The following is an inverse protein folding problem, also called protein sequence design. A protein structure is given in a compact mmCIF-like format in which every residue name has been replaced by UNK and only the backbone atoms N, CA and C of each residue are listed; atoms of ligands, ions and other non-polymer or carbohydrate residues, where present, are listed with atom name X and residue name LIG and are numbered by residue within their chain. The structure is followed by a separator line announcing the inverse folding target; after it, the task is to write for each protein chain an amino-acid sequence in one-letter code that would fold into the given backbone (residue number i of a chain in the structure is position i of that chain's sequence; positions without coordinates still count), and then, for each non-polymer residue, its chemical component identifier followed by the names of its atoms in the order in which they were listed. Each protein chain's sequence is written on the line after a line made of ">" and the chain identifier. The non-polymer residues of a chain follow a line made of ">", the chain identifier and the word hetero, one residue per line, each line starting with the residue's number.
data_IF_214294171078
#
_entry.id   IF_214294171078
#
_cell.length_a   1.000
_cell.length_b   1.000
_cell.length_c   1.000
_cell.angle_alpha   90.00
_cell.angle_beta   90.00
_cell.angle_gamma   90.00
#
_symmetry.space_group_name_H-M   'P 1'
#
loop_
_entity.id
_entity.type
_entity.pdbx_description
1 polymer ?
#
# COMPACT_ATOMS: atom_id res chain seq x y z
N UNK A 1 15.53 21.74 -4.02
CA UNK A 1 14.81 20.54 -5.10
C UNK A 1 14.82 21.46 -6.01
N UNK A 2 15.39 21.04 -7.12
CA UNK A 2 15.44 21.91 -8.52
C UNK A 2 14.00 22.28 -8.75
N UNK A 3 14.04 23.46 -9.29
CA UNK A 3 12.18 23.83 -9.51
C UNK A 3 11.51 23.05 -10.62
N UNK A 4 12.30 22.83 -11.49
CA UNK A 4 11.78 21.46 -12.25
C UNK A 4 11.98 20.28 -12.55
N UNK A 5 12.31 19.71 -11.31
CA UNK A 5 12.21 18.14 -10.88
C UNK A 5 11.18 18.16 -9.99
N UNK A 6 10.47 16.60 -10.09
CA UNK A 6 9.42 16.22 -8.78
C UNK A 6 10.22 15.79 -7.52
N UNK A 7 9.90 16.15 -6.74
CA UNK A 7 10.34 15.73 -5.28
C UNK A 7 10.50 13.85 -5.50
N UNK A 8 11.54 14.11 -4.96
CA UNK A 8 12.28 12.28 -5.41
C UNK A 8 13.34 12.37 -4.09
N UNK A 9 12.62 11.37 -2.85
CA UNK A 9 13.40 10.58 -1.79
C UNK A 9 12.98 9.36 -1.62
N UNK A 10 13.56 8.45 -2.24
CA UNK A 10 13.69 7.17 -2.51
C UNK A 10 14.34 6.42 -0.76
N UNK A 11 13.87 5.63 -0.29
CA UNK A 11 14.10 5.03 0.67
C UNK A 11 15.44 4.47 0.83
N UNK A 12 16.54 5.06 1.79
CA UNK A 12 17.86 4.49 1.94
C UNK A 12 18.93 5.87 1.28
N UNK A 13 18.10 6.22 0.40
CA UNK A 13 18.94 7.73 -0.34
C UNK A 13 19.47 8.57 0.49
N UNK A 14 20.34 9.42 0.08
CA UNK A 14 21.29 10.67 0.99
C UNK A 14 20.34 11.29 1.12
N UNK A 15 19.29 12.03 0.16
CA UNK A 15 18.15 12.76 0.88
C UNK A 15 17.28 12.06 1.29
N UNK A 16 16.86 10.79 1.65
CA UNK A 16 16.16 10.45 2.43
C UNK A 16 17.06 10.19 3.95
N UNK A 17 17.99 10.08 4.72
CA UNK A 17 18.71 9.79 5.36
C UNK A 17 18.88 11.83 5.84
N UNK A 18 18.95 12.62 5.05
CA UNK A 18 18.99 13.98 5.41
C UNK A 18 17.55 14.41 6.02
N UNK A 19 16.89 13.77 4.98
CA UNK A 19 15.45 14.25 5.99
C UNK A 19 14.57 13.63 7.06
N UNK A 20 15.37 12.48 7.49
CA UNK A 20 15.39 12.00 8.82
C UNK A 20 16.14 12.30 9.29
N UNK A 21 16.98 12.76 9.28
CA UNK A 21 18.23 13.43 10.31
C UNK A 21 17.10 15.18 10.91
N UNK A 22 16.50 15.50 10.03
CA UNK A 22 16.13 16.89 10.20
C UNK A 22 14.89 16.57 11.40
N UNK A 23 14.04 15.21 10.20
CA UNK A 23 12.39 14.94 11.39
C UNK A 23 13.10 14.79 12.62
N UNK A 24 14.05 13.88 13.00
CA UNK A 24 14.56 13.89 14.61
C UNK A 24 15.09 14.72 15.08
N UNK A 25 15.66 15.79 15.13
CA UNK A 25 15.66 16.93 15.06
C UNK A 25 14.33 17.82 15.45
N UNK A 26 13.59 17.65 15.03
CA UNK A 26 12.27 18.28 14.94
C UNK A 26 11.67 17.69 16.00
N UNK A 27 11.58 16.11 16.33
CA UNK A 27 11.16 15.90 17.18
C UNK A 27 11.58 15.93 18.63
N UNK A 28 13.00 16.02 18.74
CA UNK A 28 13.53 16.30 19.37
C UNK A 28 13.55 18.08 20.27
N UNK A 29 13.33 18.83 19.53
CA UNK A 29 12.79 19.64 19.53
C UNK A 29 11.78 20.20 19.66
N UNK A 30 10.66 19.51 19.50
CA UNK A 30 9.09 18.88 20.52
C UNK A 30 8.81 18.52 21.35
N UNK A 31 10.17 18.14 22.17
CA UNK A 31 10.51 17.36 23.38
C UNK A 31 10.13 15.80 23.68
N UNK A 32 10.32 15.38 22.14
CA UNK A 32 10.19 13.81 21.90
C UNK A 32 11.27 13.08 22.27
N UNK A 33 11.20 11.98 23.21
CA UNK A 33 11.89 10.88 22.98
C UNK A 33 12.00 10.18 21.87
N UNK A 34 13.65 10.76 21.37
CA UNK A 34 13.26 9.72 19.74
C UNK A 34 14.47 8.53 20.06
N UNK A 35 14.10 7.77 19.30
CA UNK A 35 14.51 6.06 18.40
C UNK A 35 14.12 5.63 17.14
N UNK A 36 15.43 4.87 17.17
CA UNK A 36 15.14 3.38 16.02
C UNK A 36 14.51 2.70 16.52
N UNK A 37 13.69 1.84 16.07
CA UNK A 37 13.28 0.51 16.42
C UNK A 37 13.81 -0.34 15.18
N UNK A 38 13.86 -1.68 16.19
CA UNK A 38 14.92 -2.58 15.18
C UNK A 38 14.53 -2.67 13.79
N UNK A 39 13.07 -2.38 13.05
CA UNK A 39 12.76 -2.50 11.89
C UNK A 39 12.84 -1.36 11.45
N UNK A 40 13.69 0.24 11.83
CA UNK A 40 14.20 1.27 11.20
C UNK A 40 13.27 2.29 11.30
N UNK A 41 11.98 2.05 11.87
CA UNK A 41 11.09 3.01 11.78
C UNK A 41 11.91 4.27 12.88
N UNK A 42 11.40 5.40 12.41
CA UNK A 42 11.98 6.98 13.70
C UNK A 42 10.75 6.86 14.23
N UNK A 43 11.18 6.80 15.56
CA UNK A 43 9.54 6.87 16.70
C UNK A 43 9.99 8.30 17.49
N UNK A 44 9.15 9.12 17.38
CA UNK A 44 9.33 10.29 18.61
C UNK A 44 7.98 9.99 19.72
N UNK A 45 8.55 9.71 21.12
CA UNK A 45 7.39 9.77 22.16
C UNK A 45 7.71 10.43 22.96
N UNK A 46 6.20 11.06 23.04
CA UNK A 46 5.44 11.89 24.44
C UNK A 46 5.12 11.10 25.33
N UNK A 47 5.82 11.07 26.52
CA UNK A 47 5.63 10.12 27.75
C UNK A 47 4.11 10.60 28.29
N UNK A 48 3.20 10.31 28.66
CA UNK A 48 2.20 9.90 29.81
C UNK A 48 2.73 10.94 30.76
N UNK A 49 1.83 12.17 31.27
CA UNK A 49 1.84 12.68 32.12
C UNK A 49 0.91 12.32 33.40
N UNK A 50 -0.14 11.75 33.06
CA UNK A 50 -1.46 10.67 33.86
C UNK A 50 -1.30 10.11 34.19
N UNK A 51 -1.79 9.07 35.24
CA UNK A 51 -1.79 7.83 36.06
C UNK A 51 -3.30 7.30 34.93
N UNK A 52 -2.67 6.03 34.39
CA UNK A 52 -3.95 5.38 34.22
C UNK A 52 -5.19 5.39 34.03
N UNK A 53 -5.86 5.82 33.55
CA UNK A 53 -7.41 5.56 33.93
C UNK A 53 -8.05 3.95 34.55
N UNK A 54 -7.65 3.04 33.84
CA UNK A 54 -7.62 1.71 34.38
C UNK A 54 -6.43 0.73 34.67
N UNK A 55 -6.36 0.78 36.28
CA UNK A 55 -4.89 0.22 36.91
C UNK A 55 -4.59 -1.33 36.78
N UNK A 56 -4.71 -1.52 35.54
CA UNK A 56 -4.87 -3.30 34.75
C UNK A 56 -4.03 -3.29 33.95
N UNK A 57 -2.97 -2.28 33.28
CA UNK A 57 -2.77 -2.58 32.01
C UNK A 57 -0.82 -2.65 32.54
N UNK A 58 -0.62 -3.63 32.69
CA UNK A 58 1.03 -4.54 32.26
C UNK A 58 2.20 -3.46 31.72
N UNK A 59 2.14 -2.24 31.36
CA UNK A 59 2.98 -1.31 30.76
C UNK A 59 1.52 0.20 30.30
N UNK A 60 2.19 1.43 30.08
CA UNK A 60 1.78 2.58 29.71
C UNK A 60 0.96 2.20 28.34
N UNK A 61 -0.47 2.32 28.37
CA UNK A 61 -1.20 2.37 27.12
C UNK A 61 -0.34 3.28 25.84
N UNK A 62 -0.33 2.98 24.84
CA UNK A 62 -0.03 3.75 23.72
C UNK A 62 -0.99 4.24 22.37
N UNK A 63 -1.19 5.16 22.06
CA UNK A 63 -1.35 5.74 20.41
C UNK A 63 -0.43 6.16 19.58
N UNK A 64 -0.57 5.51 18.84
CA UNK A 64 0.32 5.91 17.15
C UNK A 64 -0.44 6.38 15.94
N UNK A 65 0.74 7.70 15.74
CA UNK A 65 -0.07 8.37 14.84
C UNK A 65 1.05 8.61 13.70
N UNK A 66 1.43 8.19 12.82
CA UNK A 66 2.12 8.66 11.69
C UNK A 66 2.00 7.82 10.49
N UNK A 67 2.84 8.18 9.62
CA UNK A 67 2.91 7.78 7.88
C UNK A 67 4.24 7.73 7.43
N UNK A 68 4.58 7.75 6.18
CA UNK A 68 6.28 7.84 6.02
C UNK A 68 6.44 9.45 5.26
N UNK A 69 8.13 9.26 4.67
CA UNK A 69 8.36 10.26 4.22
C UNK A 69 9.56 9.91 3.16
N UNK A 70 9.77 9.08 2.88
CA UNK A 70 10.04 8.79 0.94
C UNK A 70 9.08 8.95 0.49
N UNK A 71 9.48 8.51 -0.64
CA UNK A 71 8.58 9.23 -2.02
C UNK A 71 8.64 8.00 -3.63
N UNK A 72 8.01 7.77 -3.83
CA UNK A 72 8.46 7.40 -5.39
C UNK A 72 9.13 8.02 -5.92
N UNK A 73 9.90 7.59 -7.54
CA UNK A 73 10.48 8.91 -8.33
C UNK A 73 9.85 9.49 -8.36
N UNK A 74 9.94 10.95 -8.83
CA UNK A 74 8.87 11.63 -9.17
C UNK A 74 7.65 12.01 -7.85
N UNK A 75 7.95 11.76 -7.19
CA UNK A 75 6.71 11.43 -6.30
C UNK A 75 5.70 12.76 -5.91
N UNK A 76 4.91 12.59 -5.09
CA UNK A 76 4.09 14.23 -4.68
C UNK A 76 4.63 14.82 -3.41
N UNK A 77 4.89 16.17 -3.10
CA UNK A 77 5.27 16.88 -2.66
C UNK A 77 4.63 16.70 -0.81
N UNK A 78 3.50 16.12 -0.63
CA UNK A 78 2.90 15.92 0.41
C UNK A 78 2.69 14.65 0.71
N UNK A 79 2.98 13.49 -0.38
CA UNK A 79 2.52 12.09 -0.08
C UNK A 79 3.52 11.38 1.16
N UNK A 80 2.74 10.65 1.72
CA UNK A 80 3.31 10.59 2.94
C UNK A 80 3.58 11.82 4.38
N UNK A 81 4.50 12.25 4.25
CA UNK A 81 5.01 13.41 4.82
C UNK A 81 4.25 14.14 5.71
N UNK A 82 2.94 14.43 4.83
CA UNK A 82 1.58 15.16 5.44
C UNK A 82 1.42 14.85 6.27
N UNK A 83 1.36 13.36 6.55
CA UNK A 83 0.95 12.58 7.69
C UNK A 83 1.77 12.35 9.31
N UNK A 84 2.87 12.72 8.80
CA UNK A 84 4.06 12.91 9.73
C UNK A 84 4.24 14.36 10.68
N UNK A 85 4.30 15.52 9.13
CA UNK A 85 4.30 16.81 9.67
C UNK A 85 2.78 17.62 10.56
N UNK A 86 1.72 16.26 10.34
CA UNK A 86 0.69 16.62 11.24
C UNK A 86 0.30 15.91 12.26
N UNK A 87 1.23 14.80 12.46
CA UNK A 87 1.37 14.23 13.49
C UNK A 87 2.28 15.01 14.57
N UNK A 88 3.36 15.73 14.18
CA UNK A 88 4.43 16.45 15.00
C UNK A 88 3.53 17.72 15.22
N UNK A 89 2.78 18.39 14.20
CA UNK A 89 1.79 19.92 14.84
C UNK A 89 1.17 19.52 15.93
N UNK A 90 0.39 18.43 15.93
CA UNK A 90 -0.14 17.39 16.85
C UNK A 90 0.30 17.81 18.51
N UNK A 91 1.73 17.25 18.49
CA UNK A 91 2.23 17.57 19.87
C UNK A 91 2.89 18.82 20.08
N UNK A 92 3.02 19.74 18.75
CA UNK A 92 3.23 21.16 19.16
C UNK A 92 2.00 21.65 19.80
N UNK A 93 0.36 21.25 19.65
CA UNK A 93 -0.56 21.93 19.99
C UNK A 93 -0.83 21.59 21.10
N UNK A 94 -1.00 20.27 21.30
CA UNK A 94 -1.08 19.75 23.08
C UNK A 94 0.45 20.01 24.36
N UNK A 95 1.96 20.68 23.36
CA UNK A 95 2.61 21.29 24.64
C UNK A 95 2.13 22.93 24.78
N UNK A 96 1.66 23.69 23.97
CA UNK A 96 1.15 24.82 23.29
C UNK A 96 -0.07 24.80 24.47
N UNK A 97 -0.52 24.07 24.51
CA UNK A 97 -2.13 24.15 25.30
C UNK A 97 -1.94 23.67 26.78
N UNK A 98 -0.70 22.85 26.80
CA UNK A 98 -0.56 22.41 28.16
C UNK A 98 -1.20 20.97 28.81
N UNK A 99 -1.54 20.12 27.32
CA UNK A 99 -2.88 19.50 27.41
C UNK A 99 -2.20 18.15 27.85
N UNK A 100 -2.40 17.41 28.91
CA UNK A 100 -1.72 16.17 29.15
C UNK A 100 -2.50 14.88 28.61
N UNK A 101 -1.62 13.40 28.65
CA UNK A 101 -3.12 12.62 28.29
C UNK A 101 -2.14 11.75 28.90
N UNK A 102 -3.41 10.54 28.89
CA UNK A 102 -2.98 9.42 30.04
C UNK A 102 -2.37 8.41 29.39
N UNK A 103 -2.13 8.11 27.89
CA UNK A 103 -1.37 7.48 27.57
C UNK A 103 0.11 7.85 26.74
N UNK A 104 1.20 7.22 26.11
CA UNK A 104 2.28 7.70 25.40
C UNK A 104 1.88 7.84 24.20
N UNK A 105 1.99 8.51 23.62
CA UNK A 105 1.88 9.03 22.22
C UNK A 105 2.80 9.26 21.45
N UNK A 106 3.40 8.37 19.99
CA UNK A 106 3.66 7.81 19.28
C UNK A 106 4.19 8.34 18.00
N UNK A 107 4.71 9.24 17.69
CA UNK A 107 4.89 9.66 16.13
C UNK A 107 5.74 9.01 15.26
N UNK A 108 4.99 8.26 14.44
CA UNK A 108 6.14 7.15 13.69
C UNK A 108 6.40 8.21 12.00
N UNK A 109 7.48 7.96 11.74
CA UNK A 109 8.09 7.77 10.59
C UNK A 109 8.15 6.45 9.72
N UNK A 110 7.43 5.64 9.25
CA UNK A 110 7.32 4.33 8.81
C UNK A 110 8.34 4.30 7.86
N UNK A 111 9.33 3.48 7.78
CA UNK A 111 10.81 3.22 6.78
C UNK A 111 10.03 2.62 5.48
N UNK A 112 9.91 3.21 4.67
CA UNK A 112 10.15 2.54 3.12
C UNK A 112 8.49 2.07 2.72
N UNK A 113 7.98 3.01 3.50
CA UNK A 113 6.21 2.91 2.69
C UNK A 113 5.69 2.34 1.24
N UNK A 114 6.77 2.84 0.46
CA UNK A 114 6.09 3.10 -1.18
C UNK A 114 7.53 2.14 -1.85
N UNK A 115 6.86 1.17 -3.02
CA UNK A 115 7.42 0.55 -3.38
C UNK A 115 8.79 0.56 -3.72
N UNK A 116 9.79 -0.25 -3.38
CA UNK A 116 11.26 0.25 -3.08
C UNK A 116 12.33 -0.61 -4.17
N UNK A 117 13.11 -0.07 -4.70
CA UNK A 117 14.04 -1.29 -5.51
C UNK A 117 14.40 -2.81 -5.11
N UNK A 118 14.09 -3.28 -3.99
CA UNK A 118 13.99 -4.67 -3.78
C UNK A 118 12.24 -4.87 -3.97
N UNK A 119 11.57 -4.53 -4.19
CA UNK A 119 10.02 -5.03 -5.37
C UNK A 119 9.67 -5.80 -3.61
N UNK A 120 9.47 -4.58 -2.93
CA UNK A 120 8.72 -4.40 -1.43
C UNK A 120 7.61 -3.14 -0.85
N UNK A 121 7.14 -3.27 -0.60
CA UNK A 121 6.32 -1.59 0.21
C UNK A 121 6.67 -1.71 2.00
N UNK A 122 6.22 -0.48 2.78
CA UNK A 122 5.58 -0.96 3.97
C UNK A 122 6.64 -1.50 4.71
N UNK A 123 7.97 -1.00 4.79
CA UNK A 123 9.26 -2.06 5.70
C UNK A 123 9.15 -1.99 7.31
N UNK A 124 8.73 -0.58 7.41
CA UNK A 124 8.59 -0.25 8.82
C UNK A 124 7.16 -1.32 9.64
N UNK A 125 6.53 -0.99 9.24
CA UNK A 125 4.98 -1.51 9.21
C UNK A 125 4.63 -2.90 9.24
N UNK A 126 5.65 -3.27 8.45
CA UNK A 126 5.68 -4.83 7.96
C UNK A 126 6.57 -5.54 9.08
N UNK A 127 7.59 -4.95 9.53
CA UNK A 127 8.51 -5.05 10.89
C UNK A 127 7.28 -5.19 12.22
N UNK A 128 6.56 -4.27 12.00
CA UNK A 128 6.36 -4.29 13.71
C UNK A 128 5.34 -5.27 13.51
N UNK A 129 4.63 -5.33 12.73
CA UNK A 129 3.59 -6.55 12.66
C UNK A 129 4.07 -8.60 12.22
N UNK A 130 5.57 -7.99 12.06
CA UNK A 130 6.29 -9.42 12.24
C UNK A 130 6.16 -9.98 10.75
N UNK A 131 5.62 -9.43 9.70
CA UNK A 131 5.45 -9.91 8.11
C UNK A 131 6.69 -9.12 7.39
N UNK A 132 7.47 -9.02 7.91
CA UNK A 132 9.20 -8.87 6.89
C UNK A 132 10.16 -10.10 7.50
N UNK A 133 9.34 -10.88 6.14
CA UNK A 133 10.23 -12.42 5.99
C UNK A 133 11.63 -12.40 5.73
N UNK A 134 12.41 -13.83 6.31
CA UNK A 134 13.68 -13.67 5.87
C UNK A 134 14.21 -13.46 3.83
N UNK A 135 12.96 -14.07 3.16
CA UNK A 135 13.34 -14.22 2.40
C UNK A 135 13.55 -12.62 1.56
N UNK A 136 12.16 -11.96 2.14
CA UNK A 136 12.20 -9.82 1.85
C UNK A 136 13.66 -9.38 2.08
N UNK A 137 13.56 -9.93 3.29
CA UNK A 137 15.03 -9.14 4.00
C UNK A 137 16.67 -9.54 3.32
N UNK A 138 16.45 -10.76 2.58
CA UNK A 138 17.39 -11.27 1.77
C UNK A 138 17.65 -11.05 0.54
N UNK A 139 16.70 -9.98 -0.30
CA UNK A 139 16.80 -9.41 -1.65
C UNK A 139 17.73 -8.31 -1.80
N UNK A 140 18.30 -8.58 -2.80
CA UNK A 140 19.35 -7.29 -3.86
C UNK A 140 18.93 -6.96 -4.63
N UNK A 141 19.27 -5.38 -4.60
CA UNK A 141 19.19 -4.45 -5.79
C UNK A 141 19.95 -5.23 -6.72
N UNK A 142 19.84 -3.72 -8.09
CA UNK A 142 20.87 -4.36 -8.95
C UNK A 142 22.10 -3.70 -8.27
N UNK A 143 22.48 -2.64 -7.68
CA UNK A 143 23.66 -3.07 -7.42
C UNK A 143 24.59 -4.20 -6.47
N UNK A 144 23.76 -4.71 -5.98
CA UNK A 144 23.89 -5.87 -5.09
C UNK A 144 24.22 -5.30 -3.74
N UNK A 145 22.91 -4.73 -3.28
CA UNK A 145 22.93 -3.77 -1.78
C UNK A 145 21.80 -4.77 -1.48
N UNK A 146 22.05 -5.44 -0.19
CA UNK A 146 20.71 -6.03 0.25
C UNK A 146 20.31 -5.32 1.10
N UNK A 147 19.07 -5.45 1.07
CA UNK A 147 17.59 -5.01 1.92
C UNK A 147 18.07 -5.06 3.39
N UNK A 148 18.61 -6.06 3.72
CA UNK A 148 18.47 -6.03 6.00
C UNK A 148 19.97 -5.17 6.19
N UNK A 149 21.37 -5.26 4.73
CA UNK A 149 22.60 -4.59 5.87
C UNK A 149 21.27 -2.73 5.22
N UNK A 150 21.14 -2.37 4.25
CA UNK A 150 20.69 -1.05 4.50
C UNK A 150 19.45 -0.78 5.41
N UNK A 151 18.56 -1.55 5.99
CA UNK A 151 18.33 -1.35 7.62
C UNK A 151 18.91 -1.58 8.38
N UNK A 152 19.77 -1.99 8.62
CA UNK A 152 21.30 -2.26 9.85
C UNK A 152 21.67 -0.64 9.46
N UNK A 153 21.98 0.11 8.34
CA UNK A 153 22.78 0.50 7.86
C UNK A 153 22.20 2.16 8.63
N UNK A 154 20.34 2.38 8.82
CA UNK A 154 20.21 3.58 9.28
C UNK A 154 19.32 3.14 10.71
N UNK A 155 20.30 2.06 11.50
CA UNK A 155 19.99 2.23 12.95
C UNK A 155 19.54 1.15 13.44
N UNK A 156 18.43 -0.01 12.01
CA UNK A 156 17.87 -0.87 12.44
C UNK A 156 18.46 -2.20 13.61
N UNK A 157 17.81 -2.74 14.05
CA UNK A 157 18.83 -4.11 14.67
C UNK A 157 17.70 -5.56 14.88
N UNK A 158 18.50 -6.52 14.86
CA UNK A 158 17.65 -7.97 14.98
C UNK A 158 16.34 -7.84 14.31
N UNK A 159 16.71 -7.90 12.65
CA UNK A 159 16.16 -8.18 11.68
C UNK A 159 15.31 -9.87 11.62
N UNK A 160 15.34 -10.60 13.36
CA UNK A 160 14.64 -11.59 13.03
C UNK A 160 13.08 -11.19 12.56
N UNK A 161 12.53 -12.60 11.54
CA UNK A 161 10.96 -12.22 11.16
C UNK A 161 9.91 -12.56 11.69
N UNK A 162 10.35 -12.72 13.44
CA UNK A 162 9.45 -13.55 14.14
C UNK A 162 9.05 -12.93 15.06
N UNK A 163 9.56 -11.53 15.15
CA UNK A 163 9.21 -10.65 16.32
C UNK A 163 7.95 -9.53 16.13
N UNK A 164 6.91 -9.53 16.19
CA UNK A 164 6.13 -8.57 16.58
C UNK A 164 6.18 -7.37 17.36
N UNK A 165 6.19 -6.43 17.02
CA UNK A 165 6.46 -5.19 18.40
C UNK A 165 6.42 -5.61 19.84
N UNK A 166 6.79 -5.67 20.28
CA UNK A 166 6.97 -6.07 21.57
C UNK A 166 6.02 -5.83 22.66
N UNK A 167 5.36 -4.45 22.48
CA UNK A 167 4.30 -3.86 23.09
C UNK A 167 3.36 -3.59 22.26
N UNK A 168 3.16 -4.60 21.39
CA UNK A 168 1.49 -4.57 20.34
C UNK A 168 0.61 -4.36 21.24
N UNK A 169 0.44 -5.49 22.74
CA UNK A 169 -0.86 -5.25 23.41
C UNK A 169 -0.91 -3.89 24.02
N UNK A 170 -0.08 -2.91 23.87
CA UNK A 170 -0.40 -2.19 24.89
C UNK A 170 -0.77 -0.66 23.65
N UNK A 171 -1.16 -1.16 22.64
CA UNK A 171 -1.48 -0.24 21.30
C UNK A 171 -3.06 0.12 21.38
N UNK A 172 -3.33 1.02 21.76
CA UNK A 172 -4.98 1.17 21.76
C UNK A 172 -5.47 2.02 20.53
N UNK A 173 -4.74 2.38 19.66
CA UNK A 173 -5.11 2.94 18.18
C UNK A 173 -3.45 3.44 17.57
N UNK A 174 -3.73 3.01 16.20
CA UNK A 174 -2.46 3.46 15.38
C UNK A 174 -3.98 4.37 14.31
N UNK A 175 -3.24 5.54 14.03
CA UNK A 175 -3.67 6.66 13.03
C UNK A 175 -2.97 6.62 12.29
N UNK A 176 -3.45 7.34 10.77
CA UNK A 176 -2.60 7.53 9.39
C UNK A 176 -3.42 8.42 9.03
N UNK A 177 -3.02 10.21 8.88
CA UNK A 177 -3.20 11.00 7.87
C UNK A 177 -2.58 10.98 6.67
N UNK A 178 -2.74 11.21 5.59
CA UNK A 178 -2.45 10.57 4.37
C UNK A 178 -3.22 12.00 3.51
N UNK A 179 -2.84 11.94 2.08
CA UNK A 179 -3.53 12.94 0.97
C UNK A 179 -4.53 11.44 0.48
N UNK A 180 -5.85 12.15 0.03
CA UNK A 180 -6.19 11.03 -0.99
C UNK A 180 -5.77 11.01 -2.13
N UNK A 181 -5.17 11.48 -2.51
CA UNK A 181 -4.19 10.58 -3.93
C UNK A 181 -5.02 10.60 -5.18
N UNK A 182 -6.18 11.33 -5.32
CA UNK A 182 -7.58 11.69 -6.05
C UNK A 182 -7.65 12.60 -6.11
N UNK A 183 -9.52 12.22 -6.85
CA UNK A 183 -9.89 14.04 -6.63
C UNK A 183 -11.78 13.90 -6.20
N UNK A 184 -11.57 12.68 -5.16
CA UNK A 184 -12.87 12.45 -4.81
C UNK A 184 -13.86 13.60 -3.76
N UNK A 185 -12.89 13.97 -3.22
CA UNK A 185 -12.96 14.90 -1.29
C UNK A 185 -13.30 16.42 -2.37
N UNK A 186 -12.06 16.74 -3.55
CA UNK A 186 -12.15 18.00 -4.33
C UNK A 186 -13.54 18.49 -4.93
N UNK A 187 -13.57 17.05 -5.85
CA UNK A 187 -14.74 17.10 -6.68
C UNK A 187 -16.15 17.17 -5.99
N UNK A 188 -16.27 16.43 -4.47
CA UNK A 188 -17.50 16.51 -3.67
C UNK A 188 -17.43 17.77 -2.99
N UNK A 189 -16.64 18.28 -2.82
CA UNK A 189 -16.66 19.58 -1.54
C UNK A 189 -16.48 19.10 -0.37
N UNK A 190 -15.73 17.89 -0.26
CA UNK A 190 -15.23 17.79 1.02
C UNK A 190 -14.39 17.87 1.79
N UNK A 191 -14.16 18.13 2.72
CA UNK A 191 -12.64 18.59 4.00
C UNK A 191 -11.98 16.97 4.10
N UNK A 192 -12.61 16.28 4.49
CA UNK A 192 -12.05 15.04 4.98
C UNK A 192 -12.72 13.53 4.58
N UNK A 193 -11.69 12.57 4.19
CA UNK A 193 -12.30 11.81 3.84
C UNK A 193 -12.03 10.44 5.17
N UNK A 194 -12.53 9.68 5.70
CA UNK A 194 -12.46 8.95 6.57
C UNK A 194 -12.45 7.39 5.90
N UNK A 195 -11.50 6.62 6.14
CA UNK A 195 -10.85 5.44 5.24
C UNK A 195 -11.93 4.36 6.01
N UNK A 196 -12.59 3.83 5.33
CA UNK A 196 -13.47 2.43 5.90
C UNK A 196 -12.48 0.91 5.50
N UNK A 197 -11.99 1.15 4.74
CA UNK A 197 -10.79 -0.15 4.33
C UNK A 197 -9.75 0.45 3.72
N UNK A 198 -8.42 -0.68 3.63
CA UNK A 198 -7.42 0.05 2.57
C UNK A 198 -7.57 -1.35 2.13
N UNK A 199 -7.64 -1.57 0.69
CA UNK A 199 -7.95 -2.32 -0.33
C UNK A 199 -6.90 -3.45 -0.24
N UNK A 200 -7.65 -4.86 -0.41
CA UNK A 200 -6.18 -5.73 -0.88
C UNK A 200 -5.81 -5.79 -2.41
N UNK A 201 -5.08 -6.23 -2.47
CA UNK A 201 -4.21 -6.34 -3.94
C UNK A 201 -4.22 -7.74 -4.27
N UNK A 202 -4.44 -7.91 -5.53
CA UNK A 202 -3.97 -9.60 -6.13
C UNK A 202 -3.78 -9.13 -7.13
N UNK A 203 -2.70 -10.55 -7.88
CA UNK A 203 -1.55 -10.31 -8.90
C UNK A 203 -1.81 -11.70 -9.49
N UNK A 204 -2.21 -11.92 -10.62
CA UNK A 204 -2.16 -12.92 -11.59
C UNK A 204 -1.60 -13.06 -12.68
N UNK A 205 -0.34 -13.78 -12.69
CA UNK A 205 0.02 -14.28 -14.48
C UNK A 205 -0.77 -15.24 -15.15
N UNK A 206 -1.35 -14.40 -16.27
CA UNK A 206 -2.28 -15.12 -17.28
C UNK A 206 -1.26 -15.73 -18.33
N UNK A 207 -0.56 -17.00 -18.79
CA UNK A 207 -0.37 -17.05 -20.11
C UNK A 207 -1.49 -18.31 -20.89
N UNK A 208 -1.46 -17.40 -21.97
CA UNK A 208 -2.58 -17.88 -23.16
C UNK A 208 -1.06 -18.87 -24.30
N UNK A 209 -2.11 -19.69 -24.38
CA UNK A 209 -1.13 -20.87 -25.55
C UNK A 209 -1.71 -21.42 -26.53
N UNK A 210 -1.25 -21.18 -27.94
CA UNK A 210 -2.14 -21.02 -28.86
C UNK A 210 -1.07 -21.70 -29.84
N UNK A 211 -1.03 -21.70 -31.44
CA UNK A 211 0.09 -21.89 -32.20
C UNK A 211 0.32 -21.05 -33.40
N UNK A 212 1.75 -20.71 -33.18
CA UNK A 212 2.60 -19.99 -34.18
C UNK A 212 1.88 -20.89 -35.60
N UNK A 213 2.25 -19.92 -36.69
CA UNK A 213 1.62 -20.09 -37.90
C UNK A 213 2.24 -18.69 -38.37
N UNK A 214 2.28 -19.12 -40.01
CA UNK A 214 2.64 -18.00 -40.74
C UNK A 214 0.85 -17.18 -41.42
N UNK A 215 0.76 -16.01 -40.95
CA UNK A 215 -0.17 -14.81 -40.76
C UNK A 215 -0.87 -15.02 -42.75
N UNK A 216 -0.31 -15.06 -43.36
CA UNK A 216 -1.31 -15.26 -44.91
C UNK A 216 -1.63 -16.88 -45.64
N UNK A 217 -0.69 -17.90 -45.18
CA UNK A 217 -0.94 -18.89 -45.36
C UNK A 217 -1.98 -19.66 -44.45
N UNK A 218 -1.79 -19.79 -43.33
CA UNK A 218 -3.00 -19.79 -41.95
C UNK A 218 -3.75 -19.52 -42.28
N UNK A 219 -5.35 -20.54 -42.26
CA UNK A 219 -6.50 -19.67 -42.64
C UNK A 219 -7.05 -19.92 -41.22
N UNK A 220 -8.25 -18.58 -41.50
CA UNK A 220 -8.98 -18.07 -40.43
C UNK A 220 -9.37 -19.29 -39.41
N UNK A 221 -10.14 -20.11 -39.96
CA UNK A 221 -10.78 -20.84 -39.14
C UNK A 221 -10.11 -21.96 -38.43
N UNK A 222 -8.58 -22.34 -39.00
CA UNK A 222 -7.53 -23.14 -38.66
C UNK A 222 -6.60 -22.53 -37.32
N UNK A 223 -6.99 -21.67 -37.03
CA UNK A 223 -5.86 -20.59 -36.03
C UNK A 223 -6.15 -21.11 -34.73
N UNK A 224 -5.03 -20.86 -34.05
CA UNK A 224 -5.08 -21.27 -32.40
C UNK A 224 -3.96 -19.85 -32.04
N UNK A 225 -4.86 -18.35 -32.36
CA UNK A 225 -4.38 -17.11 -31.86
C UNK A 225 -4.31 -16.82 -30.76
N UNK A 226 -3.11 -17.03 -29.90
CA UNK A 226 -3.07 -16.34 -28.45
C UNK A 226 -3.59 -15.06 -28.49
N UNK A 227 -3.24 -14.02 -29.18
CA UNK A 227 -3.60 -12.89 -28.73
C UNK A 227 -4.75 -12.31 -28.68
N UNK A 228 -5.86 -12.82 -30.23
CA UNK A 228 -7.00 -12.62 -30.17
C UNK A 228 -7.68 -13.34 -29.04
N UNK A 229 -7.04 -14.58 -28.25
CA UNK A 229 -7.64 -15.01 -27.10
C UNK A 229 -7.38 -13.93 -25.87
N UNK A 230 -5.96 -13.82 -26.02
CA UNK A 230 -5.78 -12.42 -24.89
C UNK A 230 -6.51 -11.66 -24.41
N UNK A 231 -6.71 -10.81 -26.17
CA UNK A 231 -8.09 -9.69 -26.20
C UNK A 231 -8.88 -9.78 -25.78
N UNK A 232 -9.99 -11.10 -25.70
CA UNK A 232 -11.11 -11.42 -25.18
C UNK A 232 -11.06 -11.45 -23.70
N UNK A 233 -10.11 -12.28 -23.26
CA UNK A 233 -10.13 -11.63 -22.21
C UNK A 233 -9.91 -10.45 -21.15
N UNK A 234 -8.59 -9.54 -22.00
CA UNK A 234 -8.61 -7.98 -21.82
C UNK A 234 -10.14 -7.31 -21.73
N UNK A 235 -10.82 -7.86 -22.94
CA UNK A 235 -12.31 -7.00 -22.83
C UNK A 235 -13.07 -7.69 -21.85
N UNK A 236 -13.42 -8.76 -21.30
CA UNK A 236 -13.69 -9.42 -20.42
C UNK A 236 -14.02 -9.13 -19.19
N UNK A 237 -12.47 -9.13 -18.65
CA UNK A 237 -12.19 -8.64 -17.38
C UNK A 237 -12.61 -7.00 -17.18
N UNK A 238 -12.44 -5.90 -18.18
CA UNK A 238 -12.81 -4.76 -18.26
C UNK A 238 -14.21 -4.55 -18.39
N UNK A 239 -14.93 -5.13 -19.07
CA UNK A 239 -16.07 -5.69 -18.61
C UNK A 239 -16.86 -5.33 -17.53
N UNK A 240 -16.75 -6.89 -16.97
CA UNK A 240 -16.48 -7.13 -15.88
C UNK A 240 -16.46 -6.54 -14.54
N UNK A 241 -15.05 -5.68 -14.43
CA UNK A 241 -14.44 -4.62 -13.48
C UNK A 241 -15.20 -3.43 -13.72
N UNK A 242 -15.89 -2.90 -14.66
CA UNK A 242 -16.72 -2.00 -14.69
C UNK A 242 -17.71 -1.94 -13.65
N UNK A 243 -18.11 -3.01 -14.20
CA UNK A 243 -19.86 -3.77 -14.21
C UNK A 243 -19.75 -3.65 -12.11
N UNK A 244 -18.77 -4.36 -11.98
CA UNK A 244 -18.78 -4.52 -10.31
C UNK A 244 -18.19 -3.46 -9.50
N UNK A 245 -17.91 -2.38 -10.25
CA UNK A 245 -17.57 -1.41 -9.64
C UNK A 245 -18.40 -0.34 -9.63
N UNK A 246 -19.69 -0.35 -10.34
CA UNK A 246 -20.75 0.31 -10.62
C UNK A 246 -21.81 0.04 -9.43
N UNK A 247 -22.39 -1.43 -9.23
CA UNK A 247 -23.05 -1.71 -8.27
C UNK A 247 -22.75 -2.12 -6.84
N UNK A 248 -21.12 -2.20 -6.65
CA UNK A 248 -21.23 -2.43 -5.41
C UNK A 248 -20.77 -1.30 -4.65
N UNK A 249 -20.92 0.30 -5.44
CA UNK A 249 -20.80 1.49 -4.83
C UNK A 249 -18.76 1.50 -4.05
N UNK A 250 -18.52 0.36 -4.38
CA UNK A 250 -17.11 0.16 -3.19
C UNK A 250 -16.18 0.35 -4.47
N UNK A 251 -14.75 0.65 -3.81
CA UNK A 251 -13.45 0.17 -4.41
C UNK A 251 -13.08 -0.69 -4.80
N UNK A 252 -13.29 -1.01 -6.48
CA UNK A 252 -12.88 -2.28 -7.21
C UNK A 252 -12.66 -1.77 -8.26
N UNK A 253 -11.33 -2.50 -8.92
CA UNK A 253 -10.42 -2.14 -10.08
C UNK A 253 -9.49 -3.50 -10.35
N UNK A 254 -9.15 -3.78 -11.57
CA UNK A 254 -8.94 -4.87 -12.51
C UNK A 254 -8.32 -3.85 -13.69
N UNK A 255 -6.74 -4.78 -13.71
CA UNK A 255 -6.05 -3.72 -14.91
C UNK A 255 -5.60 -5.15 -15.48
N UNK A 256 -4.99 -5.19 -16.58
CA UNK A 256 -3.79 -5.82 -17.09
C UNK A 256 -2.66 -4.85 -17.67
N UNK A 257 -1.71 -4.75 -16.86
CA UNK A 257 -0.87 -3.66 -16.93
C UNK A 257 0.28 -4.42 -17.43
N UNK A 258 0.34 -5.49 -17.58
CA UNK A 258 1.49 -5.86 -18.81
C UNK A 258 1.16 -7.12 -19.83
N UNK A 259 2.03 -6.92 -20.94
CA UNK A 259 1.43 -7.74 -22.05
C UNK A 259 2.66 -8.15 -22.99
N UNK A 260 2.89 -9.16 -22.96
CA UNK A 260 4.36 -9.56 -23.88
C UNK A 260 3.66 -10.78 -24.95
N UNK A 261 3.83 -10.74 -26.27
CA UNK A 261 3.91 -11.51 -27.05
C UNK A 261 4.42 -12.34 -27.73
N UNK A 262 4.54 -13.74 -28.19
CA UNK A 262 5.55 -14.24 -29.01
C UNK A 262 5.21 -15.18 -30.27
N UNK A 263 5.80 -15.04 -31.20
CA UNK A 263 7.15 -14.45 -31.30
C UNK A 263 7.40 -12.80 -31.61
N UNK A 264 6.00 -12.19 -31.45
CA UNK A 264 5.76 -10.67 -31.93
C UNK A 264 6.54 -10.64 -33.15
N UNK A 265 5.96 -11.13 -34.25
CA UNK A 265 6.45 -10.96 -35.81
C UNK A 265 5.26 -10.54 -36.35
N UNK A 266 5.38 -9.68 -37.57
CA UNK A 266 3.85 -8.89 -38.53
C UNK A 266 3.42 -10.00 -39.19
N UNK A 267 4.26 -10.83 -39.54
CA UNK A 267 4.14 -12.18 -40.28
C UNK A 267 3.72 -13.40 -39.95
N UNK A 268 3.33 -13.25 -38.42
CA UNK A 268 3.36 -14.94 -37.64
C UNK A 268 1.90 -14.82 -36.62
N UNK A 269 0.76 -15.55 -36.78
CA UNK A 269 0.17 -15.78 -35.66
C UNK A 269 0.73 -16.24 -34.12
N UNK A 270 0.14 -15.00 -33.33
CA UNK A 270 1.15 -15.23 -32.08
C UNK A 270 1.03 -16.77 -31.59
N UNK A 271 2.03 -17.56 -31.12
CA UNK A 271 1.52 -18.85 -30.29
C UNK A 271 1.75 -18.77 -28.82
N UNK A 272 1.73 -17.44 -27.89
CA UNK A 272 2.15 -17.57 -26.90
C UNK A 272 2.08 -15.94 -26.54
N UNK A 273 1.10 -15.23 -25.67
CA UNK A 273 1.26 -14.44 -24.45
C UNK A 273 0.80 -14.41 -22.93
N UNK A 274 1.81 -13.72 -22.59
CA UNK A 274 2.21 -13.28 -21.06
C UNK A 274 1.32 -11.97 -20.60
N UNK A 275 0.78 -12.07 -19.69
CA UNK A 275 -0.12 -10.82 -18.74
C UNK A 275 0.28 -10.72 -17.44
N UNK A 276 -0.23 -9.49 -17.06
CA UNK A 276 -0.14 -9.41 -15.80
C UNK A 276 -1.67 -8.78 -15.40
N UNK A 277 -2.09 -9.52 -14.45
CA UNK A 277 -3.44 -8.97 -14.27
C UNK A 277 -3.06 -8.01 -12.51
N UNK A 278 -3.24 -6.64 -12.20
CA UNK A 278 -3.22 -5.91 -11.06
C UNK A 278 -4.97 -5.80 -10.58
N UNK A 279 -5.50 -6.64 -9.52
CA UNK A 279 -6.72 -6.69 -8.61
C UNK A 279 -6.61 -5.89 -7.54
N UNK A 280 -7.93 -4.86 -7.19
CA UNK A 280 -7.58 -4.23 -6.23
C UNK A 280 -9.09 -4.15 -5.37
N UNK A 281 -9.48 -4.79 -4.20
CA UNK A 281 -10.79 -4.54 -4.20
C UNK A 281 -11.26 -4.21 -2.57
N UNK A 282 -11.88 -3.51 -1.73
CA UNK A 282 -12.16 -3.09 -0.51
C UNK A 282 -12.98 -3.73 -0.02
N UNK A 283 -14.03 -4.88 -1.12
CA UNK A 283 -15.08 -5.89 -0.72
C UNK A 283 -14.75 -7.31 -0.53
N UNK A 284 -14.85 -8.09 -0.11
CA UNK A 284 -14.27 -9.66 0.21
C UNK A 284 -15.26 -10.38 -1.13
N UNK A 285 -16.88 -9.31 -0.75
CA UNK A 285 -17.42 -10.09 -1.81
C UNK A 285 -17.09 -10.22 -3.15
N UNK A 286 -16.69 -8.64 -3.71
CA UNK A 286 -16.65 -8.02 -4.83
C UNK A 286 -15.48 -8.80 -5.55
N UNK A 287 -14.76 -9.15 -4.62
CA UNK A 287 -13.29 -10.04 -4.67
C UNK A 287 -13.53 -11.52 -5.26
N UNK A 288 -13.95 -12.19 -4.21
CA UNK A 288 -15.18 -13.51 -4.96
C UNK A 288 -15.90 -13.89 -5.94
N UNK A 289 -16.62 -12.75 -6.30
CA UNK A 289 -17.63 -12.73 -7.18
C UNK A 289 -16.73 -12.22 -8.66
N UNK A 290 -15.44 -11.37 -8.96
CA UNK A 290 -14.56 -11.25 -9.88
C UNK A 290 -14.14 -13.01 -10.06
N UNK A 291 -12.73 -12.69 -8.75
CA UNK A 291 -12.11 -14.39 -9.35
C UNK A 291 -13.04 -15.83 -9.82
N UNK A 292 -14.49 -15.57 -9.16
CA UNK A 292 -15.48 -16.95 -10.03
C UNK A 292 -15.46 -16.43 -11.66
N UNK A 293 -16.06 -15.76 -11.92
CA UNK A 293 -15.87 -15.05 -12.88
C UNK A 293 -15.04 -14.93 -13.80
N UNK A 294 -13.70 -14.51 -13.83
CA UNK A 294 -12.48 -14.32 -14.18
C UNK A 294 -12.27 -16.05 -14.37
N UNK A 295 -12.29 -16.64 -13.79
CA UNK A 295 -11.83 -18.56 -13.98
C UNK A 295 -12.64 -18.41 -15.30
N UNK A 296 -14.21 -18.12 -15.63
CA UNK A 296 -15.47 -18.54 -16.52
C UNK A 296 -14.90 -18.10 -17.67
N UNK A 297 -14.08 -16.77 -17.65
CA UNK A 297 -13.71 -15.53 -18.93
C UNK A 297 -12.72 -16.28 -19.15
N UNK A 298 -11.40 -17.01 -18.94
CA UNK A 298 -10.39 -17.76 -19.04
C UNK A 298 -10.73 -18.86 -19.71
N UNK A 299 -11.64 -19.89 -18.91
CA UNK A 299 -12.07 -21.01 -19.98
C UNK A 299 -12.62 -20.82 -20.81
N UNK A 300 -13.34 -19.99 -21.35
CA UNK A 300 -14.55 -19.70 -22.56
C UNK A 300 -13.66 -18.97 -23.44
N UNK A 301 -12.99 -18.60 -23.05
CA UNK A 301 -11.72 -17.75 -24.21
C UNK A 301 -10.79 -18.60 -24.51
N UNK A 302 -10.20 -19.85 -23.84
CA UNK A 302 -9.39 -20.72 -24.06
C UNK A 302 -10.11 -21.73 -25.07
N UNK A 303 -12.07 -22.45 -25.30
CA UNK A 303 -12.71 -23.23 -25.62
C UNK A 303 -13.05 -22.42 -26.86
N UNK A 304 -13.29 -20.97 -27.00
CA UNK A 304 -13.84 -20.54 -28.01
C UNK A 304 -12.68 -20.44 -29.29
N UNK A 305 -11.71 -19.98 -28.87
CA UNK A 305 -10.12 -19.74 -29.49
C UNK A 305 -9.21 -20.86 -29.67
N UNK A 306 -9.29 -22.20 -29.09
CA UNK A 306 -8.61 -23.24 -29.35
C UNK A 306 -7.32 -23.10 -28.51
N UNK A 307 -7.60 -22.46 -27.28
CA UNK A 307 -5.64 -22.09 -26.93
C UNK A 307 -5.97 -22.51 -25.42
N UNK A 308 -4.98 -22.89 -25.13
CA UNK A 308 -4.86 -23.12 -23.36
C UNK A 308 -4.52 -21.82 -22.87
N UNK A 309 -5.01 -22.03 -21.39
CA UNK A 309 -4.76 -20.45 -20.25
C UNK A 309 -4.69 -20.81 -19.20
N UNK A 310 -3.33 -20.74 -18.81
CA UNK A 310 -2.91 -21.34 -17.66
C UNK A 310 -3.26 -19.79 -16.41
N UNK A 311 -3.30 -19.85 -15.26
CA UNK A 311 -3.41 -18.72 -14.24
C UNK A 311 -2.53 -18.59 -13.40
N UNK A 312 -1.89 -18.41 -12.72
CA UNK A 312 -0.57 -18.14 -11.94
C UNK A 312 -1.11 -17.25 -10.38
N UNK A 313 -0.99 -17.19 -9.24
CA UNK A 313 -1.52 -16.38 -8.69
C UNK A 313 -0.14 -15.89 -8.58
N UNK A 314 0.58 -14.37 -8.10
CA UNK A 314 1.66 -13.46 -8.07
C UNK A 314 2.25 -13.17 -6.77
N UNK A 315 0.25 -12.66 -6.40
CA UNK A 315 0.43 -11.64 -5.07
C UNK A 315 -0.64 -11.49 -4.74
N UNK A 316 -0.73 -11.42 -3.00
CA UNK A 316 -2.13 -11.43 -2.36
C UNK A 316 -2.02 -10.54 -0.85
N UNK A 317 -2.19 -9.70 -0.95
CA UNK A 317 -2.29 -9.09 0.70
C UNK A 317 -3.81 -8.67 0.54
N UNK A 318 -4.45 -8.95 1.69
CA UNK A 318 -5.65 -8.86 1.96
C UNK A 318 -6.61 -7.96 2.17
N UNK A 319 -7.49 -7.17 2.42
CA UNK A 319 -8.20 -6.37 3.18
C UNK A 319 -8.18 -5.74 4.16
N UNK A 320 -7.25 -4.44 4.60
CA UNK A 320 -7.58 -4.32 6.27
C UNK A 320 -8.91 -3.29 6.13
N UNK A 321 -9.60 -3.71 7.50
CA UNK A 321 -11.13 -2.90 7.57
C UNK A 321 -10.29 -2.24 8.56
N UNK A 322 -10.73 -0.95 8.60
CA UNK A 322 -10.96 0.56 9.60
C UNK A 322 -11.51 0.10 11.06
N UNK A 323 -10.83 0.86 12.23
CA UNK A 323 -11.89 -0.07 12.87
C UNK A 323 -13.13 0.95 13.59
N UNK A 324 -14.30 0.59 13.26
CA UNK A 324 -15.76 1.88 13.51
C UNK A 324 -15.91 2.27 14.58
N UNK A 325 -15.15 2.25 15.81
CA UNK A 325 -15.02 3.13 16.75
C UNK A 325 -14.65 4.47 16.42
N UNK A 326 -12.87 3.72 16.27
CA UNK A 326 -11.90 5.22 15.49
C UNK A 326 -12.79 5.90 14.43
N UNK A 327 -13.21 5.11 13.16
CA UNK A 327 -14.17 6.04 12.03
C UNK A 327 -15.28 6.55 13.35
N UNK A 328 -15.89 6.35 13.80
CA UNK A 328 -16.74 7.30 14.63
C UNK A 328 -16.38 8.51 15.20
N UNK A 329 -15.57 7.96 15.71
CA UNK A 329 -14.39 9.11 16.75
C UNK A 329 -13.84 10.15 15.79
N UNK A 330 -13.71 9.79 14.50
CA UNK A 330 -13.49 10.66 14.04
C UNK A 330 -14.08 11.76 12.82
N UNK A 331 -15.55 10.84 12.43
CA UNK A 331 -16.35 11.64 12.20
C UNK A 331 -17.19 12.73 13.48
N UNK A 332 -16.66 12.15 14.60
CA UNK A 332 -17.46 13.12 15.79
C UNK A 332 -16.35 14.32 15.68
N UNK A 333 -15.36 14.23 15.93
CA UNK A 333 -14.32 14.92 15.73
C UNK A 333 -14.47 16.27 14.53
N UNK A 334 -14.49 15.81 13.35
CA UNK A 334 -14.45 16.34 11.89
C UNK A 334 -16.31 17.32 12.25
N UNK A 335 -17.02 16.97 12.90
CA UNK A 335 -18.36 17.17 13.00
C UNK A 335 -18.24 18.76 14.00
N UNK A 336 -17.08 18.40 15.32
CA UNK A 336 -17.13 19.43 16.06
C UNK A 336 -16.12 20.22 15.42
N UNK A 337 -15.50 20.54 14.83
CA UNK A 337 -15.19 21.28 14.42
C UNK A 337 -15.29 22.16 12.95
N UNK A 338 -16.34 21.87 12.54
CA UNK A 338 -17.45 21.95 11.40
C UNK A 338 -16.93 21.50 9.99
N UNK A 339 -15.77 20.74 10.17
CA UNK A 339 -15.31 19.92 8.54
C UNK A 339 -16.76 19.14 8.27
N UNK A 340 -16.51 19.23 6.75
CA UNK A 340 -17.35 18.38 6.24
C UNK A 340 -16.86 16.89 5.79
N UNK A 341 -16.78 15.62 6.35
CA UNK A 341 -16.46 14.31 6.28
C UNK A 341 -17.51 13.35 5.33
N UNK A 342 -16.81 12.64 4.90
CA UNK A 342 -17.38 11.05 4.14
C UNK A 342 -16.80 10.30 4.57
N UNK A 343 -17.30 9.08 4.28
CA UNK A 343 -16.72 7.35 4.71
C UNK A 343 -16.29 7.07 2.93
N UNK A 344 -15.03 6.69 2.48
CA UNK A 344 -14.54 5.76 1.69
C UNK A 344 -13.25 5.01 1.91
N UNK A 345 -13.65 4.12 0.49
CA UNK A 345 -12.40 3.07 0.88
C UNK A 345 -10.82 3.55 0.14
N UNK A 346 -9.68 3.90 1.03
CA UNK A 346 -8.66 3.88 0.21
C UNK A 346 -8.41 3.46 -0.84
N UNK A 347 -8.05 4.01 -2.09
CA UNK A 347 -7.55 3.94 -3.76
C UNK A 347 -5.97 3.42 -3.31
N UNK A 348 -5.19 3.50 -2.49
CA UNK A 348 -3.98 2.99 -2.32
C UNK A 348 -3.87 2.08 -1.40
N UNK A 349 -2.44 1.34 -0.72
CA UNK A 349 -2.32 1.13 0.37
C UNK A 349 -1.67 2.16 1.64
N UNK A 350 -1.20 2.19 2.64
CA UNK A 350 -0.85 2.37 3.50
C UNK A 350 -0.10 1.78 4.96
N UNK A 351 0.74 2.13 5.58
CA UNK A 351 1.06 1.29 6.61
C UNK A 351 0.45 0.76 7.78
N UNK A 352 -0.72 1.50 7.82
CA UNK A 352 -1.88 1.08 8.96
C UNK A 352 -2.88 -0.09 8.61
N UNK A 353 -2.46 -0.63 7.15
CA UNK A 353 -3.23 -1.87 6.91
C UNK A 353 -2.04 -2.46 7.47
N UNK A 354 -1.13 -3.28 7.82
CA UNK A 354 0.07 -4.06 8.84
C UNK A 354 -0.33 -3.76 10.36
#
# INVERSE_FOLDING_TARGET
>A
TEADRPYTRLVFSPEFDAARNWLADAFAAAGLVCHIDSGGNLIGTRTANLEPVDGDMAGRAKVLIGSHIDTVPAGGRFDGIAGVIAALEVVHYLNEHQIELPFDLEIVDYLGEELNVWGTSCLGSRHMAGLLTPEILGRVDADGRQLASEIIRIGGTNLGCDTVRSDADQILACLELHIEQAKLLETQGHDIGIVTAIPGIYRYGISVKGQAGHSGTTPMDDRQDALVAAADIIQAINGLASDIARDENQHFVATIGKIEVFPNGAAIVPGQVEMTLDMRSASAHAKSAFLAAFETICRDSATRRHCAVDVTPLAAADIAPMDGGLMQKLSDAAAVNGLSAIKLASGAGHDTAH
#
